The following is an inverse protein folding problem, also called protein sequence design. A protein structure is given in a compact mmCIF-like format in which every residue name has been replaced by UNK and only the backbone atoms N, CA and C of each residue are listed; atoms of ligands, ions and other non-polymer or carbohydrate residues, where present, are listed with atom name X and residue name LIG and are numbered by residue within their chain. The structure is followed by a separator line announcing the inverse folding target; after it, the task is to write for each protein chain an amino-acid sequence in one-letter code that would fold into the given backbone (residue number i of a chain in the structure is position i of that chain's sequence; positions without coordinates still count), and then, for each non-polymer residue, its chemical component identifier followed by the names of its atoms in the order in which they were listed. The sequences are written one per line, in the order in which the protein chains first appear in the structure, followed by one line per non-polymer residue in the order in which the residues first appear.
data_IF_259030799394
#
_entry.id   IF_259030799394
#
_cell.length_a   1.000
_cell.length_b   1.000
_cell.length_c   1.000
_cell.angle_alpha   90.00
_cell.angle_beta   90.00
_cell.angle_gamma   90.00
#
_symmetry.space_group_name_H-M   'P 1'
#
loop_
_entity.id
_entity.type
_entity.pdbx_description
1 polymer ?
#
# COMPACT_ATOMS: atom_id res chain seq x y z
N UNK A 1 -57.18 -4.69 23.40
CA UNK A 1 -57.63 -6.06 22.62
C UNK A 1 -57.69 -5.70 21.55
N UNK A 2 -57.58 -6.68 20.57
CA UNK A 2 -58.29 -6.62 19.16
C UNK A 2 -58.77 -5.73 18.01
N UNK A 3 -58.00 -5.64 16.93
CA UNK A 3 -57.91 -6.29 15.67
C UNK A 3 -57.23 -5.72 14.38
N UNK A 4 -56.15 -6.52 14.15
CA UNK A 4 -55.64 -6.87 12.84
C UNK A 4 -56.05 -6.57 11.59
N UNK A 5 -55.42 -6.60 10.94
CA UNK A 5 -55.28 -6.28 9.36
C UNK A 5 -56.29 -5.41 8.50
N UNK A 6 -56.21 -5.16 7.53
CA UNK A 6 -55.79 -4.77 5.95
C UNK A 6 -55.10 -3.88 5.60
N UNK A 7 -54.44 -4.63 4.63
CA UNK A 7 -53.09 -4.31 3.78
C UNK A 7 -53.86 -4.90 2.18
N UNK A 8 -53.88 -3.96 1.68
CA UNK A 8 -54.21 -4.28 -0.18
C UNK A 8 -53.15 -5.13 -0.72
N UNK A 9 -53.30 -6.17 -1.48
CA UNK A 9 -52.63 -6.37 -2.41
C UNK A 9 -52.31 -5.93 -3.46
N UNK A 10 -50.68 -5.75 -4.13
CA UNK A 10 -50.50 -5.41 -5.20
C UNK A 10 -50.42 -6.13 -6.41
N UNK A 11 -50.82 -5.91 -7.92
CA UNK A 11 -50.48 -6.78 -8.77
C UNK A 11 -49.28 -7.40 -9.18
N UNK A 12 -49.48 -8.64 -9.37
CA UNK A 12 -47.99 -9.56 -10.21
C UNK A 12 -47.91 -9.03 -11.58
N UNK A 13 -47.50 -8.52 -11.73
CA UNK A 13 -46.71 -8.40 -13.17
C UNK A 13 -46.39 -9.35 -14.12
N UNK A 14 -46.82 -9.83 -14.97
CA UNK A 14 -46.19 -10.67 -15.63
C UNK A 14 -45.10 -10.64 -16.60
N UNK A 15 -44.11 -12.08 -16.49
CA UNK A 15 -42.69 -11.89 -17.49
C UNK A 15 -43.10 -12.49 -18.82
N UNK A 16 -42.96 -12.10 -19.64
CA UNK A 16 -43.40 -12.85 -20.89
C UNK A 16 -42.29 -13.77 -21.31
N UNK A 17 -42.70 -15.18 -21.26
CA UNK A 17 -41.87 -15.99 -21.56
C UNK A 17 -41.29 -16.07 -23.19
N UNK A 18 -40.01 -16.69 -24.04
CA UNK A 18 -39.46 -16.32 -25.03
C UNK A 18 -39.10 -17.75 -25.19
N UNK A 19 -39.52 -18.38 -25.37
CA UNK A 19 -39.19 -19.85 -26.07
C UNK A 19 -39.00 -20.22 -27.70
N UNK A 20 -37.27 -20.62 -27.76
CA UNK A 20 -37.70 -21.38 -28.82
C UNK A 20 -37.71 -21.27 -30.44
N UNK A 21 -37.15 -20.99 -31.66
CA UNK A 21 -37.03 -21.89 -32.44
C UNK A 21 -35.57 -22.30 -32.70
N UNK A 22 -35.25 -23.36 -32.94
CA UNK A 22 -33.54 -24.32 -34.13
C UNK A 22 -34.17 -24.64 -34.76
N UNK A 23 -32.82 -24.57 -35.73
CA UNK A 23 -32.70 -25.40 -37.30
C UNK A 23 -30.79 -25.05 -37.10
N UNK A 24 -30.06 -26.31 -37.36
CA UNK A 24 -30.64 -27.55 -37.48
C UNK A 24 -30.00 -27.89 -38.98
N UNK A 25 -28.63 -28.50 -39.59
CA UNK A 25 -28.63 -29.16 -40.03
C UNK A 25 -27.09 -29.53 -40.20
N UNK A 26 -26.47 -30.77 -40.20
CA UNK A 26 -25.27 -31.11 -40.44
C UNK A 26 -24.71 -31.66 -41.50
N UNK A 27 -23.08 -31.81 -41.20
CA UNK A 27 -22.08 -32.71 -42.34
C UNK A 27 -20.65 -32.52 -41.29
N UNK A 28 -20.26 -33.66 -41.13
CA UNK A 28 -19.36 -34.73 -41.68
C UNK A 28 -17.93 -34.15 -42.58
N UNK A 29 -17.10 -35.00 -42.20
CA UNK A 29 -16.64 -36.34 -41.99
C UNK A 29 -15.09 -36.66 -42.09
N UNK A 30 -14.47 -37.41 -40.83
CA UNK A 30 -13.54 -38.14 -41.00
C UNK A 30 -11.86 -37.61 -41.03
N UNK A 31 -10.64 -37.89 -40.21
CA UNK A 31 -10.39 -38.77 -40.00
C UNK A 31 -9.05 -39.20 -39.09
N UNK A 32 -8.70 -40.19 -38.48
CA UNK A 32 -7.13 -40.53 -37.94
C UNK A 32 -7.31 -40.99 -36.46
N UNK A 33 -7.17 -42.39 -36.17
CA UNK A 33 -7.08 -43.01 -34.65
C UNK A 33 -5.98 -43.58 -34.76
N UNK A 34 -5.27 -43.37 -34.15
CA UNK A 34 -3.87 -44.47 -33.58
C UNK A 34 -3.94 -44.82 -32.21
N UNK A 35 -4.14 -46.06 -31.66
CA UNK A 35 -3.74 -46.13 -30.10
C UNK A 35 -2.54 -46.91 -30.11
N UNK A 36 -1.68 -46.87 -29.09
CA UNK A 36 -0.93 -47.45 -28.47
C UNK A 36 -0.73 -47.80 -27.24
N UNK A 37 -0.58 -49.02 -26.80
CA UNK A 37 -0.85 -49.40 -25.29
C UNK A 37 -0.84 -48.95 -24.31
N UNK A 38 -1.53 -49.16 -23.35
CA UNK A 38 -1.51 -48.69 -21.85
C UNK A 38 0.04 -50.00 -21.41
N UNK A 39 1.02 -49.17 -20.75
CA UNK A 39 1.97 -50.18 -20.05
C UNK A 39 1.50 -50.15 -18.70
N UNK A 40 1.29 -50.07 -17.62
CA UNK A 40 1.26 -50.06 -16.07
C UNK A 40 2.72 -50.22 -15.46
N UNK A 41 4.08 -49.28 -15.11
CA UNK A 41 4.82 -49.69 -14.49
C UNK A 41 4.65 -48.84 -12.88
N UNK A 42 5.06 -49.45 -12.05
CA UNK A 42 4.86 -48.88 -10.47
C UNK A 42 5.17 -47.66 -10.47
N UNK A 43 4.27 -47.24 -9.61
CA UNK A 43 4.65 -45.41 -8.73
C UNK A 43 5.40 -45.52 -7.82
N UNK A 44 6.44 -45.32 -8.02
CA UNK A 44 7.77 -45.54 -6.78
C UNK A 44 7.48 -44.49 -5.59
N UNK A 45 7.02 -44.28 -4.57
CA UNK A 45 6.37 -42.96 -4.30
C UNK A 45 7.96 -41.76 -3.56
N UNK A 46 7.65 -41.32 -4.64
CA UNK A 46 8.83 -39.92 -4.29
C UNK A 46 8.19 -38.68 -3.32
N UNK A 47 9.01 -38.42 -2.66
CA UNK A 47 8.96 -37.80 -1.05
C UNK A 47 8.76 -36.74 -2.33
N UNK A 48 8.18 -35.42 -0.64
CA UNK A 48 8.30 -33.91 -0.90
C UNK A 48 8.75 -32.93 -1.73
N UNK A 49 7.97 -32.54 -2.49
CA UNK A 49 8.30 -31.69 -3.89
C UNK A 49 7.20 -30.39 -3.82
N UNK A 50 6.53 -29.84 -2.63
CA UNK A 50 5.86 -28.47 -2.53
C UNK A 50 6.99 -27.32 -2.98
N UNK A 51 6.93 -27.06 -4.05
CA UNK A 51 7.73 -25.64 -4.03
C UNK A 51 8.09 -25.00 -5.36
N UNK A 52 8.42 -25.68 -6.72
CA UNK A 52 8.43 -25.51 -8.07
C UNK A 52 7.64 -24.53 -8.66
N UNK A 53 6.15 -24.98 -8.74
CA UNK A 53 5.50 -23.61 -9.60
C UNK A 53 4.79 -22.21 -8.94
N UNK A 54 5.76 -22.38 -7.68
CA UNK A 54 5.16 -20.83 -6.88
C UNK A 54 6.61 -20.12 -7.08
N UNK A 55 7.82 -19.99 -7.70
CA UNK A 55 8.88 -19.84 -7.77
C UNK A 55 9.06 -19.45 -9.32
N UNK A 56 8.09 -19.85 -10.06
CA UNK A 56 8.31 -19.20 -11.40
C UNK A 56 7.26 -18.27 -11.88
N UNK A 57 6.30 -18.24 -10.77
CA UNK A 57 5.09 -17.46 -10.48
C UNK A 57 5.53 -16.16 -9.80
N UNK A 58 6.74 -15.80 -9.47
CA UNK A 58 7.02 -14.78 -8.73
C UNK A 58 7.59 -13.63 -9.53
N UNK A 59 7.37 -12.23 -9.81
CA UNK A 59 7.62 -11.67 -10.63
C UNK A 59 8.77 -10.87 -10.10
N UNK A 60 9.61 -10.46 -11.67
CA UNK A 60 11.35 -9.53 -11.16
C UNK A 60 12.13 -9.01 -10.22
N UNK A 61 10.70 -8.13 -9.55
CA UNK A 61 11.00 -7.43 -8.40
C UNK A 61 11.23 -7.77 -7.01
N UNK A 62 10.03 -9.41 -7.26
CA UNK A 62 10.39 -10.12 -6.22
C UNK A 62 12.01 -10.73 -6.11
N UNK A 63 12.22 -10.89 -7.11
CA UNK A 63 13.49 -11.78 -7.38
C UNK A 63 14.88 -11.24 -7.05
N UNK A 64 14.50 -10.00 -7.78
CA UNK A 64 15.80 -9.06 -7.71
C UNK A 64 16.45 -8.07 -6.21
N UNK A 65 14.70 -8.01 -5.72
CA UNK A 65 14.93 -7.52 -4.37
C UNK A 65 15.65 -9.10 -3.03
N UNK A 66 15.55 -10.45 -3.70
CA UNK A 66 15.94 -11.45 -2.84
C UNK A 66 17.92 -11.94 -3.18
N UNK A 67 17.99 -11.07 -4.40
CA UNK A 67 19.22 -10.45 -4.78
C UNK A 67 20.04 -9.44 -4.57
N UNK A 68 19.30 -8.43 -4.18
CA UNK A 68 20.01 -7.23 -3.66
C UNK A 68 20.32 -6.83 -2.22
N UNK A 69 19.38 -8.19 -1.52
CA UNK A 69 19.59 -7.93 -0.35
C UNK A 69 18.34 -7.36 0.71
N UNK A 70 17.14 -7.01 0.39
CA UNK A 70 16.24 -6.30 0.55
C UNK A 70 15.24 -7.18 1.10
N UNK A 71 14.58 -6.41 2.28
CA UNK A 71 13.73 -7.44 3.09
C UNK A 71 12.01 -7.87 1.84
N UNK A 72 11.98 -6.72 1.29
CA UNK A 72 10.53 -6.79 0.26
C UNK A 72 10.44 -6.08 -0.97
N UNK A 73 9.61 -6.74 -2.05
CA UNK A 73 10.03 -5.67 -3.14
C UNK A 73 9.56 -4.10 -3.29
N UNK A 74 8.66 -3.56 -1.96
CA UNK A 74 8.41 -2.56 -2.18
C UNK A 74 9.83 -1.46 -2.38
N UNK A 75 11.55 -1.67 -2.00
CA UNK A 75 12.12 -1.32 -2.12
C UNK A 75 12.22 -0.75 -3.11
N UNK A 76 12.17 -1.07 -4.52
CA UNK A 76 11.98 -0.68 -5.69
C UNK A 76 11.24 0.19 -5.84
N UNK A 77 10.20 0.71 -5.25
CA UNK A 77 9.31 1.46 -5.15
C UNK A 77 9.42 3.06 -5.07
N UNK A 78 10.11 3.00 -4.03
CA UNK A 78 11.01 4.61 -3.11
C UNK A 78 12.22 4.47 -3.92
N UNK A 79 13.11 3.54 -4.33
CA UNK A 79 14.06 3.69 -5.47
C UNK A 79 13.74 4.25 -7.07
N UNK A 80 12.46 3.86 -7.76
CA UNK A 80 12.04 4.30 -8.64
C UNK A 80 11.26 5.76 -8.36
N UNK A 81 10.73 6.08 -7.22
CA UNK A 81 10.57 7.45 -6.91
C UNK A 81 11.95 8.54 -6.51
N UNK A 82 13.12 8.47 -6.08
CA UNK A 82 13.95 8.62 -5.73
C UNK A 82 14.36 8.98 -6.98
N UNK A 83 14.81 8.33 -8.12
CA UNK A 83 15.34 8.37 -9.53
C UNK A 83 14.69 9.46 -10.58
N UNK A 84 12.92 9.74 -9.58
CA UNK A 84 12.45 11.06 -10.23
C UNK A 84 12.24 12.23 -9.83
N UNK A 85 12.47 12.20 -8.28
CA UNK A 85 12.02 13.58 -7.63
C UNK A 85 13.14 13.50 -6.89
N UNK A 86 14.37 12.99 -6.77
CA UNK A 86 15.46 13.33 -6.22
C UNK A 86 15.38 13.32 -4.66
N UNK A 87 15.04 12.19 -3.92
CA UNK A 87 13.94 12.17 -2.96
C UNK A 87 15.08 12.62 -1.59
N UNK A 88 16.47 11.96 -2.41
CA UNK A 88 17.64 11.98 -1.10
C UNK A 88 19.10 13.12 -1.34
N UNK A 89 18.21 14.02 -2.03
CA UNK A 89 19.14 15.17 -2.00
C UNK A 89 18.94 15.92 -0.85
N UNK A 90 20.00 16.80 -0.26
CA UNK A 90 19.72 17.59 1.26
C UNK A 90 19.38 16.83 2.50
N UNK A 91 19.13 15.42 2.47
CA UNK A 91 17.81 14.96 3.52
C UNK A 91 19.20 14.34 4.60
N UNK A 92 19.30 14.36 5.64
CA UNK A 92 19.96 14.14 6.91
C UNK A 92 19.11 13.76 8.13
N UNK A 93 17.84 14.01 8.39
CA UNK A 93 17.02 13.28 8.98
C UNK A 93 15.32 12.91 8.58
N UNK A 94 15.17 11.31 8.20
CA UNK A 94 14.26 10.85 7.71
C UNK A 94 12.88 10.45 8.57
N UNK A 95 11.95 10.35 8.25
CA UNK A 95 11.33 9.18 8.86
C UNK A 95 10.31 8.21 7.75
N UNK A 96 10.40 6.94 8.85
CA UNK A 96 9.64 5.96 7.53
C UNK A 96 8.82 5.61 8.36
N UNK A 97 7.55 5.54 7.58
CA UNK A 97 6.24 5.73 8.55
C UNK A 97 5.40 4.60 7.96
N UNK A 98 4.92 3.69 9.25
CA UNK A 98 4.43 1.85 8.80
C UNK A 98 5.36 1.38 7.49
N UNK A 99 6.20 1.24 8.17
CA UNK A 99 8.05 0.56 7.70
C UNK A 99 7.99 -0.67 7.43
N UNK A 100 7.03 -1.50 8.57
CA UNK A 100 7.12 -3.06 8.56
C UNK A 100 7.18 -3.60 7.10
N UNK A 101 7.77 -4.18 6.92
CA UNK A 101 9.17 -5.05 7.77
C UNK A 101 10.22 -4.23 7.62
N UNK A 102 10.51 -2.86 7.21
CA UNK A 102 12.00 -2.42 7.03
C UNK A 102 12.50 -2.44 5.85
N UNK A 103 11.57 -2.64 4.71
CA UNK A 103 12.61 -2.52 3.35
C UNK A 103 12.44 -1.01 3.01
N UNK A 104 11.69 -0.19 3.00
CA UNK A 104 11.88 1.33 2.72
C UNK A 104 13.19 1.98 3.74
N UNK A 105 12.96 1.50 5.12
CA UNK A 105 14.50 1.92 5.88
C UNK A 105 15.45 1.86 5.14
N UNK A 106 15.78 -0.01 4.71
CA UNK A 106 17.17 -0.30 4.28
C UNK A 106 17.38 0.27 2.93
N UNK A 107 16.69 0.70 2.26
CA UNK A 107 17.03 2.04 0.98
C UNK A 107 17.41 3.07 1.40
N UNK A 108 16.84 3.84 2.89
CA UNK A 108 17.15 5.31 3.22
C UNK A 108 18.12 5.17 3.87
N UNK A 109 18.80 4.17 4.51
CA UNK A 109 19.81 4.07 5.13
C UNK A 109 21.38 3.55 4.21
N UNK A 110 21.09 2.92 3.21
CA UNK A 110 22.22 2.84 1.91
C UNK A 110 22.26 4.44 0.98
N UNK A 111 20.79 4.67 0.85
CA UNK A 111 21.01 6.05 -0.59
C UNK A 111 21.32 7.21 0.06
N UNK A 112 21.19 7.29 1.73
CA UNK A 112 21.17 8.83 2.49
C UNK A 112 22.73 8.89 2.64
N UNK A 113 23.29 7.67 3.16
CA UNK A 113 24.89 7.27 3.54
C UNK A 113 26.10 6.97 2.03
N UNK A 114 25.44 6.21 1.32
CA UNK A 114 26.58 6.11 0.03
C UNK A 114 26.20 7.87 -0.69
N UNK A 115 25.80 8.73 -0.75
CA UNK A 115 26.05 9.80 -1.31
C UNK A 115 26.80 11.07 -0.14
N UNK A 116 27.18 10.32 0.91
CA UNK A 116 28.36 10.94 1.76
C UNK A 116 29.61 9.95 1.62
N UNK A 117 29.96 9.10 0.82
CA UNK A 117 30.93 8.16 0.96
C UNK A 117 31.94 9.52 0.08
N UNK A 118 32.89 10.28 0.42
CA UNK A 118 33.79 10.76 0.10
C UNK A 118 34.24 11.77 0.56
N UNK A 119 33.42 12.28 1.67
CA UNK A 119 33.54 13.59 2.57
C UNK A 119 33.20 12.85 4.10
N UNK A 120 34.21 12.89 4.99
CA UNK A 120 34.89 12.48 6.14
C UNK A 120 34.20 13.29 7.39
N UNK A 121 33.91 14.94 6.91
CA UNK A 121 33.03 15.49 7.88
C UNK A 121 31.66 15.43 8.01
N UNK A 122 31.08 14.62 6.70
CA UNK A 122 29.66 14.40 6.56
C UNK A 122 28.97 13.73 7.57
N UNK A 123 27.84 14.29 8.26
CA UNK A 123 26.96 13.74 9.14
C UNK A 123 26.40 12.39 8.82
N UNK A 124 26.53 10.84 8.83
CA UNK A 124 25.46 10.23 8.76
C UNK A 124 24.01 10.51 9.09
N UNK A 125 23.22 9.88 8.34
CA UNK A 125 21.76 10.52 7.92
C UNK A 125 21.62 9.70 9.12
N UNK A 126 20.28 10.16 9.94
CA UNK A 126 19.39 9.73 11.47
C UNK A 126 18.23 9.19 10.60
N UNK A 127 17.82 7.91 10.61
CA UNK A 127 16.71 7.73 10.29
C UNK A 127 15.55 7.28 11.18
N UNK A 128 14.17 7.40 11.19
CA UNK A 128 13.46 7.14 12.28
C UNK A 128 12.21 6.25 11.91
N UNK A 129 12.15 5.18 11.92
CA UNK A 129 11.57 3.77 11.68
C UNK A 129 10.02 3.50 12.60
N UNK A 130 9.21 3.88 12.02
CA UNK A 130 7.81 3.59 12.97
C UNK A 130 7.08 2.90 12.56
N UNK A 131 6.44 1.66 13.40
CA UNK A 131 5.37 0.77 12.97
C UNK A 131 5.09 0.16 13.97
N UNK A 132 3.57 -0.15 14.19
CA UNK A 132 2.67 -1.07 15.34
C UNK A 132 2.92 -2.25 15.49
N UNK A 133 4.05 -2.91 14.51
CA UNK A 133 4.37 -4.16 14.68
C UNK A 133 6.15 -4.12 14.76
N UNK A 134 6.71 -5.44 15.01
CA UNK A 134 7.66 -5.26 15.58
C UNK A 134 9.02 -5.86 14.28
N UNK A 135 9.76 -4.91 14.02
CA UNK A 135 10.67 -5.03 12.92
C UNK A 135 11.70 -5.39 13.30
N UNK A 136 12.34 -6.42 12.56
CA UNK A 136 13.88 -7.09 12.90
C UNK A 136 15.06 -5.83 12.96
N UNK A 137 16.00 -6.04 13.88
CA UNK A 137 16.86 -4.93 13.82
C UNK A 137 17.32 -4.55 12.40
N UNK A 138 17.95 -3.29 11.61
CA UNK A 138 18.47 -2.40 10.81
C UNK A 138 19.42 -1.59 11.41
N UNK A 139 20.68 -1.94 11.20
CA UNK A 139 22.11 -1.03 11.26
C UNK A 139 22.00 0.32 10.55
N UNK A 140 22.20 1.22 11.48
CA UNK A 140 21.57 3.02 11.15
C UNK A 140 19.99 3.32 11.13
N UNK A 141 19.52 2.83 11.94
CA UNK A 141 18.27 2.85 11.62
C UNK A 141 17.53 2.56 13.19
N UNK A 142 16.82 3.70 13.69
CA UNK A 142 16.26 3.50 14.99
C UNK A 142 14.61 3.14 14.74
N UNK A 143 14.37 2.23 15.60
CA UNK A 143 13.03 1.69 15.44
C UNK A 143 12.21 1.83 16.21
N UNK A 144 11.00 2.32 16.37
CA UNK A 144 9.60 2.75 17.08
C UNK A 144 8.95 1.59 16.89
N UNK A 145 8.61 0.61 17.88
CA UNK A 145 7.34 0.47 18.05
C UNK A 145 6.10 1.59 18.54
N UNK A 146 5.46 1.55 17.45
CA UNK A 146 4.68 2.92 17.80
C UNK A 146 3.39 2.87 16.85
N UNK A 147 2.34 3.66 17.62
CA UNK A 147 1.09 4.12 17.26
C UNK A 147 1.36 5.61 16.62
N UNK A 148 1.31 5.70 15.08
CA UNK A 148 0.86 7.28 14.45
C UNK A 148 0.46 7.77 14.40
N UNK A 149 -0.88 7.69 15.69
CA UNK A 149 -1.92 8.35 15.69
C UNK A 149 -1.93 9.55 17.51
N UNK A 150 -0.47 8.79 18.07
CA UNK A 150 -0.15 9.36 19.16
C UNK A 150 0.82 10.16 19.22
N UNK A 151 0.60 11.38 20.22
CA UNK A 151 1.52 12.87 20.16
C UNK A 151 2.72 11.87 21.25
N UNK A 152 2.79 10.76 21.48
CA UNK A 152 3.70 10.38 22.08
C UNK A 152 5.09 9.73 21.09
N UNK A 153 4.65 9.15 19.93
CA UNK A 153 4.83 8.65 18.99
C UNK A 153 5.89 9.73 18.15
N UNK A 154 4.94 11.01 18.25
CA UNK A 154 5.69 11.77 17.59
C UNK A 154 6.76 13.42 18.18
N UNK A 155 6.39 12.97 19.73
CA UNK A 155 7.92 13.49 20.38
C UNK A 155 8.74 12.40 20.18
N UNK A 156 9.07 11.20 20.28
CA UNK A 156 9.87 10.46 20.42
C UNK A 156 10.49 10.52 18.99
N UNK A 157 10.27 10.41 17.95
CA UNK A 157 11.01 11.03 16.43
C UNK A 157 11.65 12.27 16.91
N UNK A 158 10.62 13.02 17.14
CA UNK A 158 11.60 14.49 17.17
C UNK A 158 12.97 14.52 18.44
N UNK A 159 12.38 13.27 19.68
CA UNK A 159 13.33 13.31 20.59
C UNK A 159 14.81 12.80 19.67
N UNK A 160 14.87 11.53 19.22
CA UNK A 160 15.96 10.97 18.39
C UNK A 160 16.37 11.99 17.13
N UNK A 161 15.83 13.01 17.00
CA UNK A 161 16.20 14.06 15.95
C UNK A 161 17.08 15.24 17.10
N UNK A 162 17.04 15.33 18.30
CA UNK A 162 17.53 16.34 19.46
C UNK A 162 16.91 17.48 18.90
N UNK A 163 15.55 17.33 18.92
CA UNK A 163 14.55 18.52 18.91
C UNK A 163 14.29 19.20 17.13
N UNK A 164 14.96 18.61 16.64
CA UNK A 164 14.73 18.79 14.92
C UNK A 164 13.98 18.22 14.29
N UNK A 165 13.49 18.69 13.23
CA UNK A 165 12.31 18.32 12.50
C UNK A 165 13.08 17.59 11.08
N UNK A 166 11.97 16.77 10.47
CA UNK A 166 12.57 15.79 9.46
C UNK A 166 13.04 16.73 8.15
N UNK A 167 13.58 15.94 7.24
CA UNK A 167 13.71 16.62 6.02
C UNK A 167 12.51 15.70 5.32
N UNK A 168 12.50 14.52 5.39
CA UNK A 168 11.57 13.44 4.42
C UNK A 168 11.20 13.35 5.40
N UNK A 169 9.54 12.43 5.02
CA UNK A 169 9.04 11.39 5.67
C UNK A 169 8.13 10.85 4.67
N UNK A 170 8.73 9.62 4.65
CA UNK A 170 7.89 8.35 3.99
C UNK A 170 7.04 7.54 4.69
N UNK A 171 5.86 6.86 3.55
CA UNK A 171 5.27 5.82 4.38
C UNK A 171 4.54 5.16 2.88
N UNK A 172 5.34 3.74 3.18
CA UNK A 172 4.36 2.53 2.32
C UNK A 172 3.07 1.53 2.89
N UNK A 173 2.75 2.29 3.72
CA UNK A 173 1.82 2.02 4.81
C UNK A 173 0.40 1.34 3.89
N UNK A 174 -0.03 0.24 3.86
CA UNK A 174 -1.74 0.05 3.19
C UNK A 174 -1.83 -1.14 4.64
N UNK A 175 -3.39 -1.26 4.64
CA UNK A 175 -4.60 -2.24 5.49
C UNK A 175 -4.20 -3.69 4.53
N UNK A 176 -4.79 -4.61 5.28
CA UNK A 176 -4.91 -5.97 4.57
C UNK A 176 -6.17 -5.65 3.32
N UNK A 177 -6.40 -5.65 2.15
CA UNK A 177 -6.93 -5.61 1.51
C UNK A 177 -8.03 -6.49 1.27
N UNK A 178 -9.27 -6.41 1.32
CA UNK A 178 -10.53 -7.09 1.26
C UNK A 178 -10.67 -7.42 0.32
N UNK A 179 -10.70 -6.57 -0.97
CA UNK A 179 -10.93 -6.98 -2.47
C UNK A 179 -12.46 -6.04 -2.43
N UNK A 180 -12.78 -5.29 -2.06
CA UNK A 180 -13.97 -4.34 -1.80
C UNK A 180 -13.20 -2.72 -1.82
N UNK A 181 -13.00 -2.76 -3.34
CA UNK A 181 -12.39 -1.37 -3.53
C UNK A 181 -12.49 -0.13 -2.97
N UNK A 182 -13.57 0.65 -2.49
CA UNK A 182 -14.87 1.06 -2.06
C UNK A 182 -14.22 1.22 -0.82
N UNK A 183 -14.30 -0.03 -0.12
CA UNK A 183 -13.89 -0.13 1.71
C UNK A 183 -12.21 0.17 1.38
N UNK A 184 -11.46 -0.60 1.01
CA UNK A 184 -10.14 -0.82 0.41
C UNK A 184 -9.57 1.18 0.33
N UNK A 185 -10.36 1.55 -0.53
CA UNK A 185 -9.65 3.09 -0.84
C UNK A 185 -10.04 3.92 0.65
N UNK A 186 -11.09 3.79 1.05
CA UNK A 186 -11.70 4.51 2.60
C UNK A 186 -10.31 4.43 3.87
N UNK A 187 -9.83 2.98 3.63
CA UNK A 187 -9.67 2.53 5.13
C UNK A 187 -7.55 2.84 4.80
N UNK A 188 -7.54 2.43 3.28
CA UNK A 188 -6.11 3.56 2.84
C UNK A 188 -5.96 5.01 2.97
N UNK A 189 -7.50 5.87 2.90
CA UNK A 189 -7.51 7.47 2.78
C UNK A 189 -7.33 7.64 4.60
N UNK A 190 -7.57 6.97 5.53
CA UNK A 190 -7.74 6.89 6.90
C UNK A 190 -6.11 6.68 7.76
N UNK A 191 -5.43 5.47 7.10
CA UNK A 191 -4.24 5.22 7.18
C UNK A 191 -3.39 6.61 6.82
N UNK A 192 -3.35 7.34 5.55
CA UNK A 192 -2.94 8.01 4.72
C UNK A 192 -3.25 9.55 5.77
N UNK A 193 -4.20 9.69 6.50
CA UNK A 193 -5.06 10.83 6.99
C UNK A 193 -3.93 11.11 7.99
N UNK A 194 -3.65 9.79 8.87
CA UNK A 194 -3.01 9.56 10.55
C UNK A 194 -1.34 9.89 9.93
N UNK A 195 -1.32 9.07 8.69
CA UNK A 195 0.53 9.68 8.60
C UNK A 195 0.33 11.41 8.18
N UNK A 196 -0.52 11.93 7.22
CA UNK A 196 0.08 12.89 7.36
C UNK A 196 -0.52 13.77 8.59
N UNK A 197 -1.39 13.64 9.84
CA UNK A 197 -1.16 14.48 10.65
C UNK A 197 0.21 14.39 11.91
N UNK A 198 0.44 13.18 11.77
CA UNK A 198 1.90 12.90 12.38
C UNK A 198 2.95 13.61 11.83
N UNK A 199 2.74 13.55 10.36
CA UNK A 199 3.59 14.59 9.44
C UNK A 199 3.79 15.69 9.67
N UNK A 200 2.77 16.68 9.76
CA UNK A 200 2.87 17.56 9.98
C UNK A 200 3.36 18.80 11.19
N UNK A 201 3.76 17.68 12.36
CA UNK A 201 4.25 17.54 13.46
C UNK A 201 5.90 17.71 13.12
N UNK A 202 5.96 16.79 13.09
CA UNK A 202 7.60 16.26 12.85
C UNK A 202 8.20 16.98 11.31
N UNK A 203 7.64 17.01 10.20
CA UNK A 203 8.47 17.36 9.09
C UNK A 203 8.66 19.15 8.94
N UNK A 204 9.95 19.23 8.75
CA UNK A 204 10.44 20.96 8.67
C UNK A 204 9.73 21.63 7.31
N UNK A 205 9.44 22.77 7.57
CA UNK A 205 9.09 23.59 6.61
C UNK A 205 10.13 23.76 5.15
N UNK A 206 9.30 23.45 4.15
CA UNK A 206 10.19 23.01 3.07
C UNK A 206 10.67 21.59 2.75
N UNK A 207 10.11 20.62 3.63
CA UNK A 207 10.76 19.13 3.92
C UNK A 207 9.71 18.70 2.64
N UNK A 208 9.81 17.41 2.74
CA UNK A 208 8.84 16.51 1.69
C UNK A 208 8.44 15.72 2.13
N UNK A 209 7.02 15.09 1.84
CA UNK A 209 6.10 13.87 2.01
C UNK A 209 5.84 12.99 1.17
N UNK A 210 5.71 11.85 1.03
CA UNK A 210 5.87 10.96 0.23
C UNK A 210 4.76 9.71 0.84
N UNK A 211 4.04 8.83 0.34
CA UNK A 211 2.68 8.45 0.90
C UNK A 211 1.83 7.15 0.05
N UNK A 212 1.91 6.38 0.26
CA UNK A 212 1.31 5.58 -0.70
C UNK A 212 -0.32 5.77 -0.79
N UNK A 213 -1.45 5.55 -2.10
CA UNK A 213 -2.47 6.72 -1.95
C UNK A 213 -3.27 4.70 -2.72
N UNK A 214 -4.45 4.55 -2.76
CA UNK A 214 -5.16 4.44 -3.89
C UNK A 214 -6.11 4.94 -4.74
N UNK A 215 -6.03 5.11 -5.71
CA UNK A 215 -6.27 6.11 -6.80
C UNK A 215 -7.53 5.40 -7.27
N UNK A 216 -8.63 5.67 -6.62
CA UNK A 216 -9.92 5.31 -6.68
C UNK A 216 -10.67 6.74 -7.35
N UNK A 217 -11.77 6.98 -7.09
CA UNK A 217 -12.74 7.83 -7.82
C UNK A 217 -12.62 9.01 -7.24
N UNK A 218 -12.40 9.10 -5.85
CA UNK A 218 -12.26 10.42 -5.58
C UNK A 218 -10.97 11.06 -5.12
N UNK A 219 -10.10 10.23 -5.32
CA UNK A 219 -8.28 11.05 -5.15
C UNK A 219 -8.32 12.57 -5.70
N UNK A 220 -8.97 13.20 -6.46
CA UNK A 220 -8.78 14.50 -6.69
C UNK A 220 -8.95 14.85 -5.52
N UNK A 221 -10.21 14.97 -5.00
CA UNK A 221 -10.40 15.75 -3.26
C UNK A 221 -9.13 15.38 -2.43
N UNK A 222 -8.58 14.48 -1.67
CA UNK A 222 -7.30 14.13 -1.67
C UNK A 222 -5.93 14.98 -1.86
N UNK A 223 -6.09 14.99 -3.43
CA UNK A 223 -4.93 16.13 -3.65
C UNK A 223 -5.02 17.48 -3.59
N UNK A 224 -6.19 17.64 -3.28
CA UNK A 224 -6.66 19.77 -3.09
C UNK A 224 -6.60 19.48 -1.46
N UNK A 225 -6.97 18.76 -0.59
CA UNK A 225 -6.64 18.28 0.66
C UNK A 225 -5.11 18.61 1.27
N UNK A 226 -4.48 17.92 0.33
CA UNK A 226 -2.98 18.08 0.65
C UNK A 226 -2.32 19.19 0.12
N UNK A 227 -3.16 20.14 -0.85
CA UNK A 227 -2.40 21.58 -0.86
C UNK A 227 -2.60 22.65 -0.79
N UNK A 228 -3.46 22.33 0.86
CA UNK A 228 -3.54 23.13 1.67
C UNK A 228 -1.90 22.87 2.98
N UNK A 229 -1.34 21.89 2.66
CA UNK A 229 -0.17 21.74 3.11
C UNK A 229 1.11 22.00 2.80
N UNK A 230 1.54 21.60 0.72
CA UNK A 230 2.42 21.56 0.52
C UNK A 230 2.18 22.53 -1.16
N UNK A 231 3.25 22.97 -1.46
CA UNK A 231 3.39 23.76 -2.32
C UNK A 231 3.08 22.79 -3.77
N UNK A 232 3.35 21.65 -4.05
CA UNK A 232 3.49 20.38 -4.64
C UNK A 232 3.05 19.41 -4.08
N UNK A 233 2.23 18.76 -4.98
CA UNK A 233 1.52 17.44 -5.24
C UNK A 233 1.23 16.80 -6.19
N UNK A 234 2.45 15.63 -6.28
CA UNK A 234 2.15 15.12 -7.64
C UNK A 234 2.18 13.26 -7.62
N UNK A 235 1.14 12.92 -8.32
CA UNK A 235 1.03 11.40 -8.57
C UNK A 235 1.57 10.71 -9.37
N UNK A 236 2.72 9.74 -8.58
CA UNK A 236 3.79 8.89 -9.14
C UNK A 236 3.10 7.61 -8.98
N UNK A 237 3.25 6.95 -10.11
CA UNK A 237 3.21 5.43 -10.02
C UNK A 237 4.51 4.67 -10.65
N UNK A 238 5.21 4.15 -9.48
CA UNK A 238 6.56 3.09 -10.05
C UNK A 238 6.40 2.32 -10.63
N UNK A 239 7.25 1.92 -11.22
CA UNK A 239 7.18 0.69 -12.08
C UNK A 239 7.14 -1.11 -11.95
N UNK A 240 7.42 -0.53 -10.37
CA UNK A 240 7.67 -1.72 -9.74
C UNK A 240 6.10 -2.34 -8.56
N UNK A 241 5.53 -0.88 -8.80
CA UNK A 241 3.78 -1.30 -8.79
C UNK A 241 3.15 -1.86 -9.54
N UNK A 242 2.33 -2.52 -9.35
CA UNK A 242 1.10 -3.13 -10.39
C UNK A 242 0.20 -2.10 -10.73
N UNK A 243 -0.09 -2.07 -12.82
CA UNK A 243 -0.42 -1.70 -13.50
C UNK A 243 -1.74 -1.51 -13.00
N UNK A 244 -2.12 -3.23 -12.77
CA UNK A 244 -3.85 -4.04 -12.13
C UNK A 244 -3.87 -3.21 -11.20
N UNK A 245 -2.70 -2.60 -9.74
CA UNK A 245 -3.05 -2.25 -8.89
C UNK A 245 -3.48 -0.81 -8.90
N UNK A 246 -4.76 -0.57 -7.63
CA UNK A 246 -4.88 0.76 -7.68
C UNK A 246 -4.12 1.74 -6.55
N UNK A 247 -2.91 0.81 -6.77
CA UNK A 247 -1.96 1.55 -5.63
C UNK A 247 -1.00 2.85 -6.49
N UNK A 248 -0.89 3.63 -6.30
CA UNK A 248 0.27 4.62 -6.63
C UNK A 248 0.54 5.32 -4.93
N UNK A 249 1.46 6.56 -5.52
CA UNK A 249 2.20 7.47 -4.54
C UNK A 249 1.58 9.03 -4.55
N UNK A 250 1.61 9.65 -3.27
CA UNK A 250 1.76 11.35 -3.60
C UNK A 250 2.87 11.39 -2.91
N UNK A 251 3.83 12.32 -3.56
CA UNK A 251 5.35 12.99 -3.66
C UNK A 251 4.28 14.41 -3.54
N UNK A 252 4.31 14.85 -2.03
CA UNK A 252 4.50 15.95 -2.00
C UNK A 252 4.86 16.99 -1.09
N UNK A 253 6.04 18.27 -1.94
CA UNK A 253 7.20 18.52 -1.81
C UNK A 253 6.99 19.96 -1.23
N UNK A 254 7.72 20.88 -0.47
CA UNK A 254 8.41 22.34 0.41
C UNK A 254 6.24 22.26 1.28
N UNK A 255 6.90 21.50 2.24
CA UNK A 255 5.39 21.90 3.28
C UNK A 255 5.78 23.29 3.82
N UNK A 256 4.70 23.61 3.81
CA UNK A 256 4.08 25.00 3.86
C UNK A 256 4.13 25.51 5.49
N UNK A 257 5.28 26.65 5.75
CA UNK A 257 5.16 27.59 7.09
C UNK A 257 3.96 28.04 7.49
N UNK A 258 3.79 27.94 9.03
CA UNK A 258 2.64 28.70 9.17
C UNK A 258 1.67 27.75 9.73
N UNK A 259 0.97 26.23 9.21
CA UNK A 259 0.60 25.68 9.72
C UNK A 259 0.81 25.00 11.30
N UNK A 260 0.07 24.86 12.03
CA UNK A 260 0.07 24.77 13.44
C UNK A 260 -0.21 23.43 13.70
N UNK A 261 0.46 22.67 13.71
CA UNK A 261 -0.33 21.15 13.79
C UNK A 261 -1.22 20.72 15.29
N UNK A 262 -1.83 19.64 15.52
CA UNK A 262 -2.78 19.80 16.77
C UNK A 262 -3.33 18.48 16.50
N UNK A 263 -2.20 17.09 17.05
CA UNK A 263 -2.40 15.81 17.32
C UNK A 263 -3.96 15.49 18.03
N UNK A 264 -4.48 16.17 19.11
CA UNK A 264 -5.47 16.29 19.58
C UNK A 264 -6.24 16.53 19.37
N UNK A 265 -6.75 16.95 17.55
CA UNK A 265 -7.29 17.18 16.84
C UNK A 265 -7.27 16.94 15.86
N UNK A 266 -6.98 15.72 14.97
CA UNK A 266 -6.63 15.06 13.97
C UNK A 266 -7.02 15.89 12.81
N UNK A 267 -6.58 16.19 11.59
CA UNK A 267 -7.74 16.64 10.71
C UNK A 267 -8.75 15.55 10.29
N UNK A 268 -9.65 15.84 9.95
CA UNK A 268 -11.25 15.44 9.71
C UNK A 268 -11.38 14.16 10.70
N UNK A 269 -11.10 14.52 11.85
CA UNK A 269 -12.00 13.98 13.09
C UNK A 269 -13.72 13.71 12.98
N UNK A 270 -14.02 12.18 12.25
CA UNK A 270 -15.39 11.81 11.96
C UNK A 270 -15.94 12.07 13.22
N UNK A 271 -15.98 12.44 14.41
CA UNK A 271 -16.96 12.94 15.47
C UNK A 271 -17.57 13.94 14.54
N UNK A 272 -18.75 13.49 14.36
CA UNK A 272 -20.18 14.74 14.13
C UNK A 272 -20.27 14.79 15.27
N UNK A 273 -19.63 15.29 16.73
CA UNK A 273 -19.92 15.76 17.65
C UNK A 273 -21.37 15.98 18.06
N UNK A 274 -22.02 14.97 18.89
CA UNK A 274 -23.32 15.32 19.21
C UNK A 274 -23.17 15.80 20.79
N UNK A 275 -22.51 17.28 20.62
CA UNK A 275 -21.73 18.39 21.61
C UNK A 275 -22.94 19.73 21.15
N UNK A 276 -24.11 19.34 22.17
CA UNK A 276 -25.22 20.57 21.48
C UNK A 276 -24.86 21.41 22.26
N UNK A 277 -24.29 22.65 21.79
CA UNK A 277 -23.98 24.42 21.78
C UNK A 277 -25.25 25.25 21.29
N UNK A 278 -25.77 25.28 19.95
CA UNK A 278 -26.92 25.67 19.79
C UNK A 278 -28.09 25.35 18.32
N UNK A 279 -29.23 24.97 19.40
CA UNK A 279 -30.22 24.86 18.67
C UNK A 279 -30.28 25.38 17.10
N UNK A 280 -29.47 26.63 16.96
CA UNK A 280 -29.39 27.30 15.44
C UNK A 280 -28.50 26.45 14.50
N UNK A 281 -27.57 25.43 14.92
CA UNK A 281 -26.54 24.91 13.98
C UNK A 281 -27.27 23.50 13.29
N UNK A 282 -28.98 23.34 13.95
CA UNK A 282 -29.40 21.94 12.93
C UNK A 282 -29.52 22.32 11.98
N UNK A 283 -29.24 22.21 10.73
CA UNK A 283 -29.45 22.13 9.30
C UNK A 283 -30.10 21.08 8.81
N UNK A 284 -31.75 21.40 9.21
CA UNK A 284 -32.28 20.15 8.17
C UNK A 284 -32.21 18.98 7.32
N UNK A 285 -31.53 20.05 6.43
CA UNK A 285 -30.97 18.77 4.97
C UNK A 285 -29.83 18.15 5.08
N UNK A 286 -29.23 18.17 6.76
CA UNK A 286 -27.66 17.27 6.37
C UNK A 286 -26.91 18.14 6.49
N UNK A 287 -25.63 17.26 6.51
CA UNK A 287 -24.31 17.92 6.07
C UNK A 287 -24.27 18.41 4.99
N UNK A 288 -23.68 19.73 4.56
CA UNK A 288 -23.44 20.15 3.35
C UNK A 288 -22.61 19.75 2.89
N UNK A 289 -22.02 19.45 1.27
CA UNK A 289 -21.19 18.67 1.09
C UNK A 289 -20.29 20.50 0.82
N UNK A 290 -19.53 20.80 1.20
CA UNK A 290 -19.09 22.17 0.90
C UNK A 290 -17.60 22.34 0.02
N UNK A 291 -17.55 20.90 -0.72
CA UNK A 291 -16.49 20.62 -1.88
C UNK A 291 -17.24 20.83 -2.85
N UNK A 292 -17.74 22.41 -3.30
CA UNK A 292 -18.28 22.85 -4.72
C UNK A 292 -17.59 23.63 -4.88
N UNK A 293 -16.77 24.09 -6.14
CA UNK A 293 -16.31 25.29 -5.86
C UNK A 293 -14.88 25.27 -7.49
N UNK A 294 -14.40 26.13 -7.43
CA UNK A 294 -13.07 25.60 -8.76
C UNK A 294 -12.30 25.01 -8.12
N UNK A 295 -12.36 24.34 -6.94
CA UNK A 295 -11.55 23.43 -6.28
C UNK A 295 -11.71 22.10 -7.18
N UNK A 296 -11.19 22.07 -8.16
CA UNK A 296 -10.61 20.61 -8.70
C UNK A 296 -9.42 20.98 -9.74
N UNK A 297 -8.51 20.54 -8.74
CA UNK A 297 -7.07 20.59 -9.22
C UNK A 297 -6.24 19.47 -9.48
N UNK A 298 -6.64 18.85 -11.13
CA UNK A 298 -5.97 17.43 -11.39
C UNK A 298 -4.53 17.20 -10.85
N UNK A 299 -3.78 16.43 -10.49
CA UNK A 299 -2.82 16.65 -9.67
C UNK A 299 -1.74 15.75 -10.79
N UNK A 300 -0.51 16.69 -11.32
CA UNK A 300 -0.14 15.79 -12.29
C UNK A 300 0.50 14.68 -11.95
N UNK A 301 0.18 13.76 -13.20
CA UNK A 301 0.61 12.47 -13.38
C UNK A 301 1.99 11.94 -13.72
N UNK A 302 3.13 11.31 -12.88
CA UNK A 302 4.27 10.98 -13.23
C UNK A 302 4.45 9.47 -13.32
N UNK A 303 4.65 8.68 -14.56
CA UNK A 303 5.29 7.43 -14.47
C UNK A 303 6.48 7.50 -14.22
N UNK A 304 7.36 6.72 -13.01
CA UNK A 304 8.51 6.47 -12.26
C UNK A 304 9.31 5.44 -13.00
N UNK A 305 10.65 5.38 -13.15
CA UNK A 305 11.42 4.41 -13.23
C UNK A 305 11.48 4.55 -15.01
N UNK A 306 12.48 3.91 -15.76
CA UNK A 306 12.67 3.52 -17.30
C UNK A 306 11.23 3.09 -17.88
N UNK A 307 11.20 3.42 -18.92
CA UNK A 307 9.74 2.97 -19.68
C UNK A 307 10.00 1.72 -20.41
N UNK A 308 11.15 1.11 -20.53
CA UNK A 308 11.54 0.24 -21.87
C UNK A 308 12.40 -1.06 -20.99
N UNK A 309 12.33 -1.16 -20.02
CA UNK A 309 12.81 -2.60 -19.21
C UNK A 309 11.91 -3.37 -18.96
N UNK A 310 12.18 -3.52 -17.96
CA UNK A 310 11.05 -5.05 -16.96
C UNK A 310 10.18 -4.18 -16.45
N UNK A 311 8.20 -4.98 -16.28
CA UNK A 311 7.12 -4.67 -15.65
C UNK A 311 7.02 -5.69 -15.27
N UNK A 312 5.64 -5.24 -14.11
CA UNK A 312 5.46 -5.64 -13.01
C UNK A 312 4.39 -6.88 -12.83
N UNK A 313 4.11 -7.28 -13.96
CA UNK A 313 2.54 -8.36 -14.79
C UNK A 313 3.52 -8.93 -15.49
N UNK A 314 4.25 -8.85 -16.23
CA UNK A 314 5.05 -9.95 -17.09
C UNK A 314 6.14 -10.79 -16.30
N UNK A 315 5.77 -12.13 -16.89
CA UNK A 315 6.62 -13.00 -16.12
C UNK A 315 7.70 -13.07 -16.78
N UNK A 316 8.79 -12.59 -17.21
CA UNK A 316 10.06 -12.43 -18.00
C UNK A 316 10.78 -14.26 -17.59
N UNK A 317 10.90 -14.98 -18.52
CA UNK A 317 11.59 -16.32 -17.86
C UNK A 317 13.34 -16.70 -17.94
N UNK A 318 13.17 -17.62 -17.46
CA UNK A 318 14.91 -17.94 -16.95
C UNK A 318 15.98 -17.30 -18.03
N UNK A 319 15.65 -16.96 -19.26
CA UNK A 319 16.78 -16.45 -20.17
C UNK A 319 17.93 -15.73 -20.31
N UNK A 320 17.71 -14.81 -18.73
CA UNK A 320 18.20 -13.59 -18.32
C UNK A 320 19.11 -14.14 -17.07
N UNK A 321 18.74 -15.07 -16.31
CA UNK A 321 19.55 -15.90 -15.31
C UNK A 321 19.30 -17.25 -15.18
N UNK A 322 20.56 -17.43 -14.59
CA UNK A 322 20.45 -19.03 -13.56
C UNK A 322 20.05 -18.96 -12.38
N UNK A 323 19.21 -17.90 -11.55
CA UNK A 323 19.32 -17.90 -9.98
C UNK A 323 17.88 -18.66 -9.69
N UNK A 324 18.19 -19.84 -8.76
CA UNK A 324 17.44 -20.53 -7.63
C UNK A 324 16.92 -19.80 -7.45
N UNK A 325 15.78 -20.20 -7.28
CA UNK A 325 14.73 -19.36 -6.15
C UNK A 325 15.28 -19.12 -4.46
N UNK A 326 15.82 -18.42 -4.13
CA UNK A 326 16.27 -17.97 -2.61
C UNK A 326 15.38 -17.64 -1.96
N UNK A 327 15.61 -18.76 -0.31
CA UNK A 327 14.66 -18.06 0.52
C UNK A 327 14.53 -16.60 1.05
N UNK A 328 13.62 -15.79 1.54
CA UNK A 328 13.16 -14.89 1.98
C UNK A 328 14.24 -13.96 2.96
N UNK A 329 14.98 -13.47 2.40
CA UNK A 329 16.09 -12.68 3.53
C UNK A 329 15.53 -12.14 5.21
N UNK A 330 14.11 -11.87 5.42
CA UNK A 330 13.49 -11.99 6.25
C UNK A 330 12.51 -12.36 6.48
N UNK A 331 11.39 -13.25 7.07
CA UNK A 331 10.09 -12.97 7.01
C UNK A 331 9.16 -12.33 8.00
N UNK A 332 8.00 -11.73 8.06
CA UNK A 332 7.54 -10.66 8.82
C UNK A 332 7.47 -11.41 9.96
N UNK A 333 7.51 -10.81 11.29
CA UNK A 333 7.94 -10.69 12.88
C UNK A 333 6.54 -11.34 13.37
N UNK A 334 5.07 -10.53 12.81
CA UNK A 334 3.79 -10.74 13.26
C UNK A 334 2.83 -11.09 11.93
N UNK A 335 3.33 -12.07 10.98
CA UNK A 335 2.24 -11.95 9.86
C UNK A 335 0.42 -12.50 10.08
N UNK A 336 -0.09 -11.86 9.63
CA UNK A 336 -1.70 -11.73 9.72
C UNK A 336 -1.81 -12.64 9.73
N UNK A 337 -1.38 -14.10 9.13
CA UNK A 337 -1.52 -15.33 9.40
C UNK A 337 -1.09 -16.33 10.35
N UNK A 338 -0.30 -15.72 11.62
CA UNK A 338 0.06 -16.31 12.58
C UNK A 338 -0.81 -16.97 13.20
N UNK A 339 -2.13 -16.40 13.42
CA UNK A 339 -3.01 -17.84 14.08
C UNK A 339 -3.06 -18.98 13.34
N UNK A 340 -3.11 -19.14 12.52
CA UNK A 340 -3.91 -19.70 11.41
C UNK A 340 -2.55 -21.06 11.31
N UNK A 341 -1.10 -20.38 11.38
CA UNK A 341 -0.22 -21.35 11.36
C UNK A 341 0.21 -22.31 12.64
N UNK A 342 -0.22 -21.46 13.99
CA UNK A 342 -0.59 -22.05 15.23
C UNK A 342 -1.72 -23.15 15.35
N UNK A 343 -2.65 -22.75 14.28
CA UNK A 343 -3.91 -23.83 14.74
C UNK A 343 -3.70 -25.03 13.82
N UNK A 344 -3.00 -24.76 12.66
CA UNK A 344 -2.19 -25.46 12.03
C UNK A 344 -1.34 -26.77 11.94
N UNK A 345 -0.09 -25.96 13.26
CA UNK A 345 1.04 -26.62 14.33
C UNK A 345 0.26 -27.36 15.40
N UNK A 346 -0.97 -27.38 15.70
CA UNK A 346 -1.40 -28.05 16.88
C UNK A 346 -2.70 -28.60 16.12
N UNK A 347 -2.38 -29.17 14.97
CA UNK A 347 -3.18 -30.16 14.44
C UNK A 347 -4.83 -29.72 14.25
N UNK A 348 -5.26 -28.79 14.41
CA UNK A 348 -6.64 -28.36 14.76
C UNK A 348 -7.37 -28.40 13.38
N UNK A 349 -6.57 -28.70 11.94
CA UNK A 349 -7.68 -29.35 10.65
C UNK A 349 -7.23 -30.31 9.92
N UNK A 350 -6.52 -31.44 10.77
CA UNK A 350 -6.31 -33.05 10.65
C UNK A 350 -6.95 -33.54 10.69
N UNK A 351 -8.63 -32.87 11.44
CA UNK A 351 -9.20 -33.79 11.75
C UNK A 351 -10.74 -33.70 10.83
N UNK A 352 -10.31 -34.17 9.68
CA UNK A 352 -11.76 -34.54 8.60
C UNK A 352 -11.25 -35.65 7.80
#
# INVERSE_FOLDING_TARGET
MQQWANAMPLPVGKLPHVVHRGSGARLAEAAGVHRVNDYRRPVEANDRTMGKSSALKRDVFFRSAKEDGYRARSAYKLLHLDEQFNLFEGVERCVDLCAAPGSWSQVLTQRLNEKKEGDPSAKEATIVAVDLQPMAPLPGVVQIEGDITKSSTANQIIDHFKGGLADLVVCDGAPDVTGLHDLDEFVQAQLLLAALNITLHVLQPGGTFVAKIFRGRDVTLLYDQLRCFFENVTCAKPRSSRNSSMEAFVVCERFRSGFKPDLSKPLLDFSYTPSPVDPSDFNPDGAKNDLLGDMRYIAPFVACGDLSGFDSETHYGNSFSSTLSKDPIQAPTAPPYREFLQKRRAGEFDQH
#
